data_IF_773815496307
#
_entry.id   IF_773815496307
#
_cell.length_a   1.000
_cell.length_b   1.000
_cell.length_c   1.000
_cell.angle_alpha   90.00
_cell.angle_beta   90.00
_cell.angle_gamma   90.00
#
_symmetry.space_group_name_H-M   'P 1'
#
loop_
_entity.id
_entity.type
_entity.pdbx_description
1 polymer ?
#
# COMPACT_ATOMS: atom_id res chain seq x y z
N UNK A 1 40.36 -36.74 -27.05
CA UNK A 1 38.54 -36.40 -26.42
C UNK A 1 38.04 -35.57 -25.14
N UNK A 2 37.50 -34.42 -25.91
CA UNK A 2 37.49 -33.21 -24.40
C UNK A 2 35.46 -33.04 -24.23
N UNK A 3 35.03 -33.36 -23.01
CA UNK A 3 33.52 -33.76 -22.58
C UNK A 3 33.40 -31.62 -22.99
N UNK A 4 32.33 -31.57 -23.34
CA UNK A 4 31.64 -30.51 -23.73
C UNK A 4 31.18 -29.62 -22.62
N UNK A 5 31.12 -28.33 -22.60
CA UNK A 5 30.84 -27.00 -21.75
C UNK A 5 29.30 -27.30 -21.25
N UNK A 6 29.17 -26.65 -20.02
CA UNK A 6 28.05 -26.66 -19.29
C UNK A 6 27.14 -25.55 -19.89
N UNK A 7 26.14 -26.62 -19.87
CA UNK A 7 24.98 -25.88 -20.71
C UNK A 7 24.09 -24.53 -19.91
N UNK A 8 24.38 -23.21 -20.03
CA UNK A 8 23.88 -22.39 -18.96
C UNK A 8 22.54 -22.57 -19.57
N UNK A 9 21.55 -22.58 -18.78
CA UNK A 9 20.11 -22.81 -19.56
C UNK A 9 19.92 -21.20 -18.70
N UNK A 10 20.00 -20.63 -20.10
CA UNK A 10 19.10 -19.34 -20.35
C UNK A 10 17.72 -19.30 -20.02
N UNK A 11 17.19 -19.65 -18.74
CA UNK A 11 15.68 -18.98 -18.89
C UNK A 11 15.07 -17.72 -19.35
N UNK A 12 14.82 -17.37 -20.52
CA UNK A 12 13.73 -16.48 -21.25
C UNK A 12 12.85 -16.56 -20.28
N UNK A 13 12.43 -14.69 -19.81
CA UNK A 13 11.07 -14.91 -19.06
C UNK A 13 10.07 -15.05 -20.00
N UNK A 14 8.92 -15.98 -18.94
CA UNK A 14 7.59 -16.95 -19.26
C UNK A 14 7.26 -15.29 -19.96
N UNK A 15 6.03 -15.76 -20.80
CA UNK A 15 5.51 -15.16 -21.23
C UNK A 15 4.68 -14.24 -20.22
N UNK A 16 4.79 -14.99 -19.03
CA UNK A 16 3.51 -14.01 -17.89
C UNK A 16 4.20 -12.99 -16.95
N UNK A 17 5.66 -12.81 -17.35
CA UNK A 17 6.56 -12.29 -16.47
C UNK A 17 6.40 -10.77 -17.98
N UNK A 18 6.06 -10.99 -19.21
CA UNK A 18 6.51 -9.72 -20.02
C UNK A 18 5.02 -9.12 -19.63
N UNK A 19 3.85 -9.96 -19.68
CA UNK A 19 1.86 -9.45 -19.40
C UNK A 19 2.30 -8.59 -18.26
N UNK A 20 3.25 -8.98 -16.89
CA UNK A 20 3.18 -8.46 -15.18
C UNK A 20 4.20 -7.03 -15.86
N UNK A 21 5.22 -6.72 -16.53
CA UNK A 21 6.05 -5.75 -16.91
C UNK A 21 5.32 -5.08 -17.49
N UNK A 22 4.39 -4.99 -18.27
CA UNK A 22 3.73 -4.11 -19.19
C UNK A 22 2.79 -3.07 -17.93
N UNK A 23 1.82 -3.92 -16.94
CA UNK A 23 1.53 -3.54 -16.63
C UNK A 23 1.99 -2.60 -14.71
N UNK A 24 2.60 -2.68 -14.67
CA UNK A 24 3.79 -1.86 -13.72
C UNK A 24 3.27 -0.86 -13.55
N UNK A 25 3.58 0.75 -14.53
CA UNK A 25 3.05 2.04 -14.97
C UNK A 25 1.80 2.26 -14.54
N UNK A 26 0.95 1.84 -14.44
CA UNK A 26 -0.38 1.44 -14.67
C UNK A 26 -0.81 1.19 -12.80
N UNK A 27 -0.43 -0.08 -12.36
CA UNK A 27 -0.20 -0.06 -11.01
C UNK A 27 0.51 1.18 -10.32
N UNK A 28 1.69 1.71 -10.05
CA UNK A 28 1.85 2.57 -10.00
C UNK A 28 1.39 3.94 -9.79
N UNK A 29 0.72 4.25 -11.08
CA UNK A 29 -0.30 5.56 -10.71
C UNK A 29 -1.68 5.05 -10.52
N UNK A 30 -1.83 3.99 -10.05
CA UNK A 30 -2.98 3.57 -9.52
C UNK A 30 -3.05 4.11 -7.83
N UNK A 31 -1.66 2.76 -6.95
CA UNK A 31 -1.20 3.19 -6.10
C UNK A 31 -1.24 4.55 -5.83
N UNK A 32 -0.55 5.34 -6.63
CA UNK A 32 0.07 7.08 -6.69
C UNK A 32 -1.86 7.93 -6.12
N UNK A 33 -2.56 7.37 -6.43
CA UNK A 33 -4.09 7.63 -6.94
C UNK A 33 -4.49 7.24 -6.07
N UNK A 34 -4.81 6.39 -5.31
CA UNK A 34 -5.12 6.07 -3.98
C UNK A 34 -4.72 6.76 -2.60
N UNK A 35 -3.11 6.64 -2.55
CA UNK A 35 -2.52 7.70 -1.74
C UNK A 35 -2.93 9.02 -1.37
N UNK A 36 -3.98 9.51 -2.84
CA UNK A 36 -3.88 10.96 -2.68
C UNK A 36 -5.07 10.79 -2.46
N UNK A 37 -6.15 10.09 -3.03
CA UNK A 37 -7.99 9.69 -1.90
C UNK A 37 -7.87 9.81 -0.80
N UNK A 38 -6.95 8.87 -0.29
CA UNK A 38 -6.62 8.60 1.16
C UNK A 38 -5.95 10.40 1.86
N UNK A 39 -4.90 10.58 1.64
CA UNK A 39 -5.01 12.16 2.20
C UNK A 39 -5.63 13.28 2.14
N UNK A 40 -6.31 13.22 1.04
CA UNK A 40 -7.64 13.95 0.76
C UNK A 40 -8.65 13.60 2.03
N UNK A 41 -9.17 12.35 1.89
CA UNK A 41 -9.68 12.01 3.24
C UNK A 41 -9.77 12.34 4.64
N UNK A 42 -8.40 12.02 4.52
CA UNK A 42 -7.74 12.88 5.95
C UNK A 42 -7.69 13.88 6.36
N UNK A 43 -7.84 14.77 5.29
CA UNK A 43 -7.51 16.23 5.24
C UNK A 43 -9.28 16.75 5.03
N UNK A 44 -10.21 15.77 5.21
CA UNK A 44 -11.64 16.35 5.17
C UNK A 44 -12.49 15.87 6.19
N UNK A 45 -11.80 15.09 6.35
CA UNK A 45 -11.91 14.64 8.43
C UNK A 45 -11.96 15.83 9.11
N UNK A 46 -10.95 16.65 9.09
CA UNK A 46 -10.66 17.59 10.37
C UNK A 46 -11.39 18.58 9.87
N UNK A 47 -12.49 19.00 9.25
CA UNK A 47 -13.25 19.99 8.84
C UNK A 47 -14.57 19.21 8.85
N UNK A 48 -14.62 17.92 9.62
CA UNK A 48 -15.94 17.33 9.64
C UNK A 48 -17.16 17.88 11.23
N UNK A 49 -18.31 18.07 10.97
CA UNK A 49 -18.61 18.60 11.77
C UNK A 49 -18.75 17.48 13.23
N UNK A 50 -18.87 17.32 14.30
CA UNK A 50 -18.71 16.46 15.33
C UNK A 50 -19.89 15.49 15.08
N UNK A 51 -21.46 15.80 14.59
CA UNK A 51 -22.11 14.91 14.92
C UNK A 51 -21.85 13.70 13.08
N UNK A 52 -21.11 14.16 12.20
CA UNK A 52 -20.70 13.24 11.20
C UNK A 52 -19.42 12.55 11.75
N UNK A 53 -18.63 12.78 12.37
CA UNK A 53 -17.35 12.39 12.18
C UNK A 53 -16.98 11.16 12.54
N UNK A 54 -17.65 10.41 13.53
CA UNK A 54 -17.67 8.83 13.91
C UNK A 54 -17.99 8.46 11.99
N UNK A 55 -19.20 9.02 11.40
CA UNK A 55 -19.59 8.28 10.26
C UNK A 55 -18.55 8.40 8.92
N UNK A 56 -17.84 9.78 9.01
CA UNK A 56 -16.69 9.80 8.34
C UNK A 56 -15.47 9.18 8.70
N UNK A 57 -15.11 9.20 9.83
CA UNK A 57 -13.84 7.92 10.51
C UNK A 57 -13.98 6.54 9.95
N UNK A 58 -15.02 5.85 9.56
CA UNK A 58 -15.30 4.88 9.78
C UNK A 58 -15.40 4.63 8.29
N UNK A 59 -15.49 5.48 7.81
CA UNK A 59 -15.23 5.24 5.80
C UNK A 59 -13.99 5.83 5.46
N UNK A 60 -13.14 6.67 6.32
CA UNK A 60 -11.39 6.55 5.89
C UNK A 60 -10.60 5.23 6.52
N UNK A 61 -11.70 4.16 7.33
CA UNK A 61 -10.70 3.10 7.66
C UNK A 61 -11.04 2.11 6.53
N UNK A 62 -12.38 2.02 6.36
CA UNK A 62 -12.71 1.23 5.27
C UNK A 62 -12.59 1.81 4.11
N UNK A 63 -11.84 2.57 3.71
CA UNK A 63 -10.96 3.21 2.43
C UNK A 63 -9.99 2.57 2.88
N UNK A 64 -8.86 3.05 3.89
CA UNK A 64 -7.34 2.74 4.20
C UNK A 64 -7.47 0.76 3.90
N UNK A 65 -8.54 -0.06 4.98
CA UNK A 65 -8.16 -1.26 4.55
C UNK A 65 -8.63 -2.11 3.02
N UNK A 66 -9.41 -1.11 1.64
CA UNK A 66 -9.23 -1.30 0.93
C UNK A 66 -7.93 -1.25 -0.01
N UNK A 67 -7.26 -0.03 0.24
CA UNK A 67 -6.33 0.40 -0.11
C UNK A 67 -5.33 -0.97 -0.07
N UNK A 68 -4.83 -1.38 1.24
CA UNK A 68 -4.22 -2.18 1.42
C UNK A 68 -4.48 -3.84 1.46
N UNK A 69 -5.85 -4.31 1.29
CA UNK A 69 -6.04 -5.61 0.63
C UNK A 69 -5.61 -5.50 -0.96
N UNK A 70 -5.52 -4.54 -1.85
CA UNK A 70 -5.61 -4.69 -2.97
C UNK A 70 -4.14 -4.41 -3.74
N UNK A 71 -3.12 -3.63 -2.41
CA UNK A 71 -1.51 -3.79 -2.49
C UNK A 71 -1.39 -5.04 -1.77
N UNK A 72 -1.70 -5.77 -0.91
CA UNK A 72 -1.80 -6.61 -0.60
C UNK A 72 -1.63 -8.02 -1.80
N UNK A 73 -2.69 -8.03 -2.69
CA UNK A 73 -3.18 -8.82 -3.28
C UNK A 73 -2.26 -8.72 -5.00
N UNK A 74 -1.59 -7.52 -4.94
CA UNK A 74 -0.76 -7.08 -5.99
C UNK A 74 0.61 -7.89 -5.65
N UNK A 75 1.00 -7.55 -4.24
CA UNK A 75 2.39 -8.25 -3.78
C UNK A 75 2.10 -9.37 -4.52
N UNK A 76 0.95 -10.41 -3.90
CA UNK A 76 0.80 -11.43 -3.99
C UNK A 76 1.32 -11.85 -5.21
N UNK A 77 0.35 -11.84 -6.06
CA UNK A 77 0.86 -11.57 -7.70
C UNK A 77 2.18 -11.65 -8.41
N UNK A 78 2.56 -10.79 -7.67
CA UNK A 78 4.31 -10.29 -8.19
C UNK A 78 4.84 -11.43 -7.55
N UNK A 79 4.76 -11.98 -6.30
CA UNK A 79 6.20 -13.09 -5.31
C UNK A 79 6.62 -11.85 -4.77
N UNK A 80 6.35 -10.26 -4.14
CA UNK A 80 7.26 -9.97 -3.27
C UNK A 80 7.71 -10.49 -2.46
N UNK A 81 8.78 -9.94 -2.49
CA UNK A 81 9.54 -10.50 -1.24
C UNK A 81 9.42 -10.30 -0.43
N UNK A 82 9.12 -9.42 0.41
CA UNK A 82 9.07 -8.43 1.70
C UNK A 82 7.21 -8.26 2.44
N UNK A 83 6.26 -9.02 1.18
CA UNK A 83 5.08 -9.38 1.29
C UNK A 83 4.42 -9.93 3.15
N UNK A 84 5.14 -10.32 3.34
CA UNK A 84 4.91 -11.18 5.04
C UNK A 84 5.27 -9.80 6.28
N UNK A 85 6.55 -9.15 6.04
CA UNK A 85 7.09 -7.68 6.56
C UNK A 85 5.84 -6.67 6.46
N UNK A 86 5.71 -6.48 4.96
CA UNK A 86 4.22 -5.19 5.00
C UNK A 86 2.93 -5.81 5.59
N UNK A 87 2.44 -7.13 5.08
CA UNK A 87 1.22 -7.07 5.49
C UNK A 87 1.13 -7.35 6.99
N UNK A 88 2.18 -7.04 7.93
CA UNK A 88 2.45 -6.63 9.32
C UNK A 88 2.45 -5.44 9.74
N UNK A 89 2.96 -4.72 8.70
CA UNK A 89 3.00 -2.73 9.25
C UNK A 89 1.62 -2.61 9.06
N UNK A 90 0.60 -3.11 7.76
CA UNK A 90 -0.64 -2.80 7.52
C UNK A 90 -1.55 -3.41 8.95
N UNK A 91 -1.10 -4.58 9.53
CA UNK A 91 -2.22 -4.65 10.26
C UNK A 91 -1.69 -4.00 11.53
N UNK A 92 -0.56 -3.67 11.89
CA UNK A 92 -0.33 -2.91 12.85
C UNK A 92 -0.98 -1.30 12.67
N UNK A 93 -0.85 -0.68 11.63
CA UNK A 93 -1.86 0.32 11.45
C UNK A 93 -3.40 0.61 11.50
N UNK A 94 -3.75 -0.75 11.01
CA UNK A 94 -5.14 -1.19 10.97
C UNK A 94 -5.84 -1.69 12.37
N UNK A 95 -4.73 -2.29 13.27
CA UNK A 95 -5.19 -1.87 14.82
C UNK A 95 -5.29 -1.29 15.54
N UNK A 96 -4.52 -0.30 15.36
CA UNK A 96 -4.08 1.38 16.10
C UNK A 96 -5.46 1.97 15.54
N UNK A 97 -5.84 2.10 14.31
CA UNK A 97 -6.96 3.05 13.95
C UNK A 97 -8.52 2.09 14.52
N UNK A 98 -8.71 1.21 14.65
CA UNK A 98 -9.67 0.30 15.37
C UNK A 98 -9.70 0.42 16.68
N UNK A 99 -8.76 0.85 17.09
CA UNK A 99 -8.83 1.37 18.89
C UNK A 99 -9.00 2.54 19.10
N UNK A 100 -8.83 3.16 18.14
CA UNK A 100 -9.36 4.68 18.50
C UNK A 100 -10.93 4.64 18.38
N UNK A 101 -11.78 3.78 17.07
CA UNK A 101 -12.99 4.00 17.02
C UNK A 101 -14.01 4.06 18.32
N UNK A 102 -13.72 3.59 19.57
CA UNK A 102 -14.93 3.61 20.61
C UNK A 102 -14.97 5.06 21.14
N UNK A 103 -13.61 5.60 21.25
CA UNK A 103 -13.58 7.08 21.79
C UNK A 103 -13.76 7.91 20.93
N UNK A 104 -14.13 8.04 19.59
CA UNK A 104 -14.22 8.57 18.77
C UNK A 104 -16.23 8.92 19.02
N UNK A 105 -16.68 7.58 18.94
CA UNK A 105 -18.04 7.16 18.92
C UNK A 105 -18.41 8.34 20.18
N UNK A 106 -18.28 8.15 21.31
CA UNK A 106 -18.11 8.59 22.64
C UNK A 106 -18.38 10.82 22.73
N UNK A 107 -17.77 10.62 21.25
CA UNK A 107 -17.64 12.14 21.50
C UNK A 107 -16.50 13.00 22.33
N UNK A 108 -15.06 12.10 22.96
CA UNK A 108 -14.06 12.86 23.24
C UNK A 108 -13.59 13.30 22.64
N UNK A 109 -13.65 14.93 22.37
CA UNK A 109 -13.19 15.71 21.22
C UNK A 109 -11.49 15.97 21.75
N UNK A 110 -10.94 15.68 22.86
CA UNK A 110 -9.66 15.85 23.00
C UNK A 110 -8.63 14.83 22.54
N UNK A 111 -9.71 13.80 22.31
CA UNK A 111 -8.69 12.41 21.67
C UNK A 111 -8.79 12.56 20.80
N UNK A 112 -10.06 13.01 19.92
CA UNK A 112 -10.15 13.12 18.18
C UNK A 112 -8.83 13.97 17.46
N UNK A 113 -8.22 15.19 18.65
CA UNK A 113 -7.62 16.31 17.40
C UNK A 113 -6.19 15.45 17.99
N UNK A 114 -5.83 14.59 19.09
CA UNK A 114 -4.67 13.84 19.43
C UNK A 114 -4.37 12.95 17.89
N UNK A 115 -5.75 12.03 17.42
CA UNK A 115 -5.77 11.25 16.26
C UNK A 115 -5.35 11.68 15.31
N UNK A 116 -6.00 13.14 14.82
CA UNK A 116 -5.73 14.06 13.67
C UNK A 116 -4.72 14.10 13.49
N UNK A 117 -3.68 14.21 15.00
CA UNK A 117 -2.59 14.86 14.33
C UNK A 117 -1.72 13.80 13.89
N UNK A 118 -2.00 12.29 14.32
CA UNK A 118 -1.40 11.01 14.51
C UNK A 118 -1.51 10.26 13.01
N UNK A 119 -2.71 10.26 12.87
CA UNK A 119 -2.88 9.58 11.32
C UNK A 119 -2.41 9.85 10.20
N UNK A 120 -2.40 11.19 9.75
CA UNK A 120 -1.37 11.93 8.57
C UNK A 120 -0.38 11.41 8.63
N UNK A 121 0.66 11.41 9.66
CA UNK A 121 2.11 11.34 10.32
C UNK A 121 2.31 9.56 10.12
N UNK A 122 1.23 9.10 10.24
CA UNK A 122 1.52 7.82 10.02
C UNK A 122 1.59 7.08 8.72
N UNK A 123 0.41 7.71 8.01
CA UNK A 123 0.45 7.30 6.69
C UNK A 123 1.49 7.52 6.00
N UNK A 124 1.56 8.86 5.74
CA UNK A 124 3.13 9.35 5.11
C UNK A 124 4.06 8.62 5.64
N UNK A 125 4.57 8.27 6.48
CA UNK A 125 5.59 7.49 7.39
C UNK A 125 5.56 5.79 6.46
N UNK A 126 4.37 5.17 6.62
CA UNK A 126 4.30 3.64 5.89
C UNK A 126 4.73 4.22 4.15
N UNK A 127 3.50 4.81 3.46
CA UNK A 127 4.24 5.56 2.08
C UNK A 127 5.67 5.82 1.70
N UNK A 128 6.07 6.74 2.56
CA UNK A 128 7.60 6.69 2.20
C UNK A 128 8.31 6.03 2.41
N UNK A 129 8.24 4.79 3.44
CA UNK A 129 8.75 3.88 3.84
C UNK A 129 8.90 2.05 3.13
N UNK A 130 7.43 2.00 3.12
CA UNK A 130 7.04 0.06 3.00
C UNK A 130 6.66 0.92 0.98
N UNK A 131 6.04 1.30 0.97
CA UNK A 131 5.11 1.49 -0.52
C UNK A 131 6.20 2.05 -1.25
N UNK A 132 7.47 3.10 -0.85
CA UNK A 132 8.34 3.32 -1.68
C UNK A 132 9.36 2.37 -2.03
N UNK A 133 9.82 0.99 -1.08
CA UNK A 133 10.50 0.18 -1.41
C UNK A 133 9.82 -1.15 -2.16
N UNK A 134 8.83 -0.94 -2.17
CA UNK A 134 7.81 -2.24 -2.76
C UNK A 134 7.70 -1.01 -4.70
N UNK A 135 7.66 -0.29 -4.27
CA UNK A 135 7.86 0.65 -5.79
C UNK A 135 8.94 0.73 -6.74
N UNK A 136 10.09 0.71 -6.46
CA UNK A 136 11.50 0.56 -6.09
C UNK A 136 11.55 -0.76 -6.86
N UNK A 137 10.93 -2.06 -5.95
CA UNK A 137 10.79 -3.02 -6.84
C UNK A 137 10.33 -3.03 -7.74
N UNK A 138 9.25 -3.12 -7.83
CA UNK A 138 8.20 -2.69 -9.19
C UNK A 138 9.20 -2.35 -10.34
N UNK A 139 9.73 -1.01 -10.41
CA UNK A 139 10.49 -0.43 -11.18
C UNK A 139 11.87 -1.13 -11.85
N UNK A 140 12.75 -2.12 -11.11
CA UNK A 140 13.69 -2.62 -11.49
C UNK A 140 12.69 -3.84 -12.11
N UNK A 141 11.89 -4.58 -11.45
CA UNK A 141 11.40 -5.81 -12.24
C UNK A 141 10.86 -5.56 -13.94
N UNK A 142 10.32 -4.01 -14.06
CA UNK A 142 9.90 -3.61 -15.27
C UNK A 142 11.09 -3.67 -15.97
N UNK A 143 12.38 -2.68 -15.55
CA UNK A 143 13.25 -2.31 -16.68
C UNK A 143 14.32 -3.71 -16.73
N UNK A 144 14.03 -5.01 -16.09
CA UNK A 144 14.61 -6.28 -15.87
C UNK A 144 14.27 -7.24 -17.24
N UNK A 145 12.97 -6.31 -17.70
CA UNK A 145 12.16 -6.99 -18.67
C UNK A 145 12.14 -6.37 -20.19
N UNK A 146 12.87 -5.56 -20.20
CA UNK A 146 13.08 -4.87 -21.00
C UNK A 146 12.37 -4.77 -22.42
N UNK A 147 12.13 -3.68 -22.98
CA UNK A 147 11.75 -3.86 -24.51
C UNK A 147 12.26 -4.86 -25.51
N UNK A 148 11.21 -5.66 -26.32
CA UNK A 148 11.43 -6.48 -27.09
C UNK A 148 11.79 -5.99 -28.62
#
# INVERSE_FOLDING_TARGET
MIPTADRVVSLAPSADSNGLAQRIPALLAEMDAEHREVLESVAALAIVPPAGFASAYAALVAQIEAGFREEEKMMDEMGYSDLRAHRRDHAELLALLHRLRPYLDDGNAPLADIVMGMIPAMLVRHMAGMDQALALALRVRAAAAGPC
#
